data_IF_444177950273
#
_entry.id   IF_444177950273
#
_cell.length_a   1.000
_cell.length_b   1.000
_cell.length_c   1.000
_cell.angle_alpha   90.00
_cell.angle_beta   90.00
_cell.angle_gamma   90.00
#
_symmetry.space_group_name_H-M   'P 1'
#
loop_
_entity.id
_entity.type
_entity.pdbx_description
1 polymer ?
#
# COMPACT_ATOMS: atom_id res chain seq x y z
N UNK A 1 -10.15 -5.79 5.12
CA UNK A 1 -8.60 -5.90 4.85
C UNK A 1 -7.40 -5.80 5.07
N UNK A 2 -7.39 -4.53 5.85
CA UNK A 2 -6.27 -4.35 6.83
C UNK A 2 -5.54 -5.70 7.19
N UNK A 3 -6.30 -6.19 8.17
CA UNK A 3 -5.92 -7.72 8.74
C UNK A 3 -5.30 -8.50 8.01
N UNK A 4 -5.87 -8.94 6.36
CA UNK A 4 -5.65 -9.25 5.26
C UNK A 4 -4.24 -9.44 5.05
N UNK A 5 -4.03 -8.12 5.38
CA UNK A 5 -2.61 -7.62 4.96
C UNK A 5 -1.46 -7.71 6.29
N UNK A 6 -2.29 -7.30 7.24
CA UNK A 6 -1.10 -7.43 8.83
C UNK A 6 -0.91 -8.98 9.52
N UNK A 7 -1.95 -9.90 9.01
CA UNK A 7 -2.07 -10.66 9.81
C UNK A 7 -0.92 -12.30 9.28
N UNK A 8 -0.68 -11.78 7.83
CA UNK A 8 0.35 -12.59 6.95
C UNK A 8 2.03 -12.33 7.45
N UNK A 9 1.74 -11.08 7.26
CA UNK A 9 3.67 -10.53 7.70
C UNK A 9 3.23 -10.77 9.46
N UNK A 10 2.99 -10.60 10.15
CA UNK A 10 3.09 -10.81 11.72
C UNK A 10 3.41 -12.26 12.19
N UNK A 11 2.18 -13.33 10.81
CA UNK A 11 2.71 -15.15 11.55
C UNK A 11 4.20 -15.30 10.59
N UNK A 12 4.28 -14.60 9.81
CA UNK A 12 6.13 -14.69 9.07
C UNK A 12 7.05 -14.19 10.18
N UNK A 13 6.83 -13.27 10.78
CA UNK A 13 7.39 -12.52 11.59
C UNK A 13 7.88 -13.59 12.96
N UNK A 14 6.76 -14.26 13.26
CA UNK A 14 7.03 -15.85 14.17
C UNK A 14 7.83 -16.73 13.54
N UNK A 15 7.88 -16.56 12.41
CA UNK A 15 8.57 -17.73 11.25
C UNK A 15 9.88 -17.57 11.01
N UNK A 16 10.31 -16.16 10.82
CA UNK A 16 11.30 -16.05 10.10
C UNK A 16 11.81 -14.31 10.49
N UNK A 17 13.42 -14.21 10.70
CA UNK A 17 13.84 -12.54 10.82
C UNK A 17 14.42 -12.28 9.55
N UNK A 18 14.22 -12.75 8.56
CA UNK A 18 14.57 -12.65 6.81
C UNK A 18 13.74 -11.32 6.60
N UNK A 19 14.47 -10.12 6.25
CA UNK A 19 13.85 -9.07 5.79
C UNK A 19 13.25 -9.58 4.37
N UNK A 20 13.64 -10.35 3.69
CA UNK A 20 13.27 -10.26 2.60
C UNK A 20 12.29 -11.71 2.28
N UNK A 21 11.79 -12.55 3.42
CA UNK A 21 10.76 -13.34 3.27
C UNK A 21 9.63 -12.79 4.08
N UNK A 22 9.98 -11.54 4.88
CA UNK A 22 8.62 -10.63 5.56
C UNK A 22 8.14 -9.65 4.34
N UNK A 23 9.33 -9.08 3.65
CA UNK A 23 8.91 -8.74 1.89
C UNK A 23 7.70 -9.04 1.32
N UNK A 24 8.59 -10.31 0.97
CA UNK A 24 7.65 -11.29 0.04
C UNK A 24 6.50 -11.27 0.30
N UNK A 25 6.13 -12.17 1.68
CA UNK A 25 4.63 -12.16 2.12
C UNK A 25 3.95 -10.94 2.56
N UNK A 26 4.20 -9.67 2.25
CA UNK A 26 3.69 -8.38 2.06
C UNK A 26 3.45 -8.27 0.93
N UNK A 27 4.45 -8.24 -0.01
CA UNK A 27 3.80 -8.19 -1.46
C UNK A 27 2.78 -9.30 -1.73
N UNK A 28 3.13 -10.64 -1.50
CA UNK A 28 1.53 -11.95 -1.65
C UNK A 28 0.55 -11.58 -0.82
N UNK A 29 0.40 -10.68 0.06
CA UNK A 29 -0.34 -10.48 0.56
C UNK A 29 -1.56 -9.21 -0.18
N UNK A 30 -1.13 -8.52 -0.04
CA UNK A 30 -1.26 -7.27 -1.39
C UNK A 30 -1.74 -7.77 -2.77
N UNK A 31 -1.04 -8.85 -3.37
CA UNK A 31 -1.21 -9.34 -4.84
C UNK A 31 -2.63 -9.98 -4.89
N UNK A 32 -2.51 -10.55 -3.63
CA UNK A 32 -3.76 -11.68 -3.15
C UNK A 32 -5.25 -11.22 -3.01
N UNK A 33 -5.30 -9.74 -2.10
CA UNK A 33 -5.88 -9.16 -2.52
C UNK A 33 -6.30 -8.54 -4.04
N UNK A 34 -5.86 -8.00 -4.44
CA UNK A 34 -5.71 -7.62 -6.09
C UNK A 34 -6.11 -8.41 -6.95
N UNK A 35 -5.82 -9.99 -6.48
CA UNK A 35 -6.08 -10.93 -7.40
C UNK A 35 -6.11 -11.90 -7.11
N UNK A 36 -7.46 -11.71 -6.48
CA UNK A 36 -7.65 -13.19 -5.92
C UNK A 36 -8.30 -14.45 -6.40
N UNK A 37 -7.56 -15.16 -6.42
CA UNK A 37 -8.15 -16.92 -7.25
C UNK A 37 -9.47 -17.12 -6.48
N UNK A 38 -10.08 -17.15 -5.76
CA UNK A 38 -11.25 -17.51 -5.47
C UNK A 38 -12.62 -16.47 -6.06
N UNK A 39 -11.85 -15.07 -6.53
CA UNK A 39 -12.88 -14.02 -7.34
C UNK A 39 -12.37 -13.87 -8.69
N UNK A 40 -11.30 -15.18 -9.40
CA UNK A 40 -11.18 -15.34 -10.47
C UNK A 40 -10.25 -14.17 -10.98
N UNK A 41 -9.28 -13.64 -10.23
CA UNK A 41 -8.40 -12.55 -10.60
C UNK A 41 -9.26 -11.30 -10.56
N UNK A 42 -10.52 -10.98 -9.87
CA UNK A 42 -11.03 -9.45 -9.31
C UNK A 42 -10.89 -9.56 -8.44
N UNK A 43 -9.92 -8.99 -7.97
CA UNK A 43 -9.80 -7.68 -6.75
C UNK A 43 -10.15 -6.62 -6.46
N UNK A 44 -9.93 -5.92 -5.62
CA UNK A 44 -9.76 -4.22 -5.27
C UNK A 44 -8.51 -3.73 -5.35
N UNK A 45 -8.18 -2.66 -5.22
CA UNK A 45 -6.98 -1.67 -5.58
C UNK A 45 -5.93 -2.21 -4.31
N UNK A 46 -6.01 -2.13 -3.42
CA UNK A 46 -5.24 -2.64 -2.23
C UNK A 46 -4.69 -2.12 -1.15
N UNK A 47 -5.13 -0.49 -1.52
CA UNK A 47 -5.01 0.25 -0.23
C UNK A 47 -5.06 -0.49 1.06
N UNK A 48 -6.20 -0.42 1.84
CA UNK A 48 -6.29 -1.00 3.36
C UNK A 48 -5.18 -2.22 3.29
N UNK A 49 -5.14 -3.25 2.67
CA UNK A 49 -4.63 -4.40 2.88
C UNK A 49 -2.75 -4.05 2.67
N UNK A 50 -2.45 -3.37 2.02
CA UNK A 50 -1.13 -2.75 1.30
C UNK A 50 -0.81 -1.74 3.13
N UNK A 51 -1.70 -1.13 3.55
CA UNK A 51 -1.17 -0.54 4.66
C UNK A 51 -1.02 -1.18 5.65
N UNK A 52 -2.03 -2.66 6.01
CA UNK A 52 -2.21 -3.21 7.09
C UNK A 52 -0.75 -3.94 7.35
N UNK A 53 -0.15 -4.67 5.85
CA UNK A 53 0.93 -5.07 5.08
C UNK A 53 2.05 -4.65 5.89
N UNK A 54 2.40 -3.39 5.67
CA UNK A 54 3.47 -2.36 5.88
C UNK A 54 3.31 -1.94 7.56
N UNK A 55 1.88 -2.12 7.97
CA UNK A 55 2.39 -1.04 9.36
C UNK A 55 2.70 -2.84 10.04
N UNK A 56 2.46 -4.22 9.44
CA UNK A 56 3.33 -5.30 10.37
C UNK A 56 4.60 -5.48 9.83
N UNK A 57 4.78 -4.83 8.59
CA UNK A 57 6.60 -5.30 7.99
C UNK A 57 7.19 -3.72 8.88
N UNK A 58 6.73 -2.97 8.96
CA UNK A 58 7.61 -1.84 9.32
C UNK A 58 6.70 -0.70 9.92
N UNK A 59 5.92 -0.74 11.15
CA UNK A 59 5.37 0.63 11.52
C UNK A 59 5.76 1.52 11.47
N UNK A 60 6.77 2.43 11.41
CA UNK A 60 6.91 3.93 10.96
C UNK A 60 6.63 4.30 9.69
N UNK A 61 6.51 3.82 8.25
CA UNK A 61 6.62 3.47 7.29
C UNK A 61 5.07 4.14 7.08
N UNK A 62 4.28 2.82 8.47
CA UNK A 62 2.60 2.77 7.67
C UNK A 62 2.08 4.14 8.47
N UNK A 63 3.12 4.48 9.56
CA UNK A 63 2.38 6.11 10.57
C UNK A 63 2.77 7.36 9.26
N UNK A 64 3.98 7.24 8.76
CA UNK A 64 4.67 7.86 7.53
C UNK A 64 3.02 8.21 6.25
N UNK A 65 2.54 6.96 5.73
CA UNK A 65 1.32 7.00 4.69
C UNK A 65 0.48 7.25 5.28
N UNK A 66 0.09 7.07 6.25
CA UNK A 66 -0.92 7.80 7.07
C UNK A 66 -1.31 9.13 6.97
N UNK A 67 0.00 9.87 7.64
CA UNK A 67 -0.19 10.98 7.64
C UNK A 67 -0.16 12.11 6.12
N UNK A 68 0.85 11.47 5.29
CA UNK A 68 0.78 11.67 4.18
C UNK A 68 -0.24 11.41 3.20
N UNK A 69 -1.53 10.92 3.75
CA UNK A 69 -2.67 10.22 3.20
C UNK A 69 -3.56 11.53 3.59
N UNK A 70 -3.48 11.47 4.96
CA UNK A 70 -4.90 12.83 5.30
C UNK A 70 -4.31 14.32 4.91
N UNK A 71 -2.79 14.44 5.24
CA UNK A 71 -2.35 15.96 4.29
C UNK A 71 -2.93 15.89 2.58
N UNK A 72 -2.69 14.73 2.37
CA UNK A 72 -2.77 14.76 0.65
C UNK A 72 -4.87 14.45 0.50
N UNK A 73 -5.63 13.67 1.75
CA UNK A 73 -7.12 14.12 1.16
C UNK A 73 -7.32 15.29 1.71
N UNK A 74 -6.96 15.85 2.66
CA UNK A 74 -7.29 17.33 3.28
C UNK A 74 -7.31 18.58 2.06
N UNK A 75 -6.07 18.46 1.32
CA UNK A 75 -5.51 19.34 0.83
C UNK A 75 -6.12 19.15 -1.17
N UNK A 76 -6.54 18.08 -1.05
CA UNK A 76 -7.09 17.66 -2.58
C UNK A 76 -8.46 17.38 -2.68
N UNK A 77 -9.15 16.62 -1.27
CA UNK A 77 -10.08 16.17 -1.19
C UNK A 77 -10.98 14.80 -2.17
N UNK A 78 -9.35 14.12 -2.29
CA UNK A 78 -9.76 13.05 -3.65
C UNK A 78 -9.00 11.80 -3.02
N UNK A 79 -9.37 10.60 -2.48
CA UNK A 79 -9.13 9.63 -1.72
C UNK A 79 -8.59 9.13 -2.54
N UNK A 80 -8.10 8.52 -3.86
CA UNK A 80 -7.47 8.35 -5.04
C UNK A 80 -6.16 8.66 -4.53
N UNK A 81 -6.18 10.35 -4.80
CA UNK A 81 -4.90 10.58 -5.18
C UNK A 81 -4.68 10.59 -3.77
N UNK A 82 -4.66 10.76 -2.73
CA UNK A 82 -3.90 10.55 -1.30
C UNK A 82 -3.23 9.00 -1.20
N UNK A 83 -4.30 8.20 -1.43
CA UNK A 83 -3.82 6.49 -1.75
C UNK A 83 -2.82 6.63 -2.27
N UNK A 84 -2.37 7.16 -3.56
CA UNK A 84 -1.47 7.01 -4.73
C UNK A 84 0.24 7.82 -4.12
N UNK A 85 -0.56 9.21 -3.19
CA UNK A 85 0.60 9.87 -2.79
C UNK A 85 1.56 9.18 -1.74
N UNK A 86 0.18 8.72 -0.85
CA UNK A 86 1.05 7.73 0.13
C UNK A 86 1.84 6.51 -0.15
N UNK A 87 1.49 5.28 -1.28
CA UNK A 87 1.66 4.51 -1.70
C UNK A 87 3.30 5.22 -2.48
N UNK A 88 3.24 6.21 -3.25
CA UNK A 88 4.84 6.74 -3.76
C UNK A 88 5.75 7.02 -2.64
N UNK A 89 5.06 7.56 -1.55
CA UNK A 89 6.11 8.42 -0.73
C UNK A 89 6.56 7.23 0.21
N UNK A 90 5.97 6.03 0.11
CA UNK A 90 6.73 5.12 1.14
C UNK A 90 7.97 4.52 0.81
N UNK A 91 7.89 4.19 -0.09
CA UNK A 91 9.54 3.63 -0.12
C UNK A 91 10.52 5.05 -0.66
N UNK A 92 10.34 6.06 -0.62
CA UNK A 92 11.49 6.80 -0.33
C UNK A 92 11.73 7.31 1.27
N UNK A 93 10.44 7.18 2.14
CA UNK A 93 10.34 7.47 3.40
C UNK A 93 11.35 6.00 3.63
N UNK A 94 11.40 5.09 3.37
CA UNK A 94 11.59 3.73 3.51
C UNK A 94 13.85 3.84 3.26
N UNK A 95 13.73 4.37 2.40
CA UNK A 95 15.12 4.57 1.55
C UNK A 95 16.57 5.31 2.91
N UNK A 96 15.35 6.60 2.84
CA UNK A 96 15.92 7.59 3.48
C UNK A 96 16.45 6.93 5.46
N UNK A 97 15.03 6.12 5.57
CA UNK A 97 14.80 6.18 7.29
C UNK A 97 15.10 5.12 8.06
N UNK A 98 14.71 3.94 6.98
CA UNK A 98 14.63 2.45 7.28
C UNK A 98 15.99 1.59 6.55
N UNK A 99 15.94 2.15 5.56
CA UNK A 99 17.46 1.65 4.69
C UNK A 99 17.89 0.26 4.99
N UNK A 100 16.53 -0.81 4.67
CA UNK A 100 16.75 -2.03 4.16
C UNK A 100 16.14 -2.32 3.33
N UNK A 101 17.02 -2.87 2.01
CA UNK A 101 17.12 -2.95 0.73
C UNK A 101 15.52 -3.92 0.56
N UNK A 102 15.22 -4.99 1.30
CA UNK A 102 14.23 -5.80 0.86
C UNK A 102 12.76 -4.65 0.94
N UNK A 103 12.82 -3.95 1.68
CA UNK A 103 11.65 -3.33 2.41
C UNK A 103 11.60 -2.48 1.24
N UNK A 104 12.54 -1.56 0.94
CA UNK A 104 12.69 -0.60 -0.19
C UNK A 104 12.12 -1.72 -1.46
N UNK A 105 12.51 -2.41 -1.44
CA UNK A 105 12.21 -3.14 -3.17
C UNK A 105 10.48 -3.82 -2.98
N UNK A 106 10.27 -4.14 -1.93
CA UNK A 106 8.42 -4.80 -1.21
C UNK A 106 7.59 -3.14 -1.72
N UNK A 107 8.07 -2.05 -0.90
CA UNK A 107 7.17 -0.86 -0.92
C UNK A 107 7.43 -0.24 -1.99
N UNK A 108 8.35 -0.68 -3.01
CA UNK A 108 8.24 0.17 -4.69
C UNK A 108 7.54 -0.77 -5.76
N UNK A 109 7.40 -2.09 -5.20
CA UNK A 109 6.73 -3.35 -5.94
C UNK A 109 5.04 -2.74 -5.19
N UNK A 110 4.68 -2.33 -4.12
CA UNK A 110 3.71 -2.36 -3.87
C UNK A 110 2.98 -1.04 -4.09
N UNK A 111 3.86 0.10 -4.51
CA UNK A 111 3.40 1.40 -4.60
C UNK A 111 3.22 1.46 -6.45
N UNK A 112 3.87 0.69 -7.04
CA UNK A 112 3.68 0.42 -8.49
C UNK A 112 2.59 -0.25 -9.01
N UNK A 113 2.30 -1.84 -8.44
CA UNK A 113 0.81 -1.73 -7.94
C UNK A 113 -0.28 -1.14 -7.58
N UNK A 114 -0.57 -0.55 -6.69
CA UNK A 114 -1.44 0.13 -6.48
C UNK A 114 -1.69 1.22 -7.56
N UNK A 115 -0.60 1.97 -8.02
CA UNK A 115 -0.54 2.98 -8.99
C UNK A 115 -1.24 2.53 -10.32
N UNK A 116 -0.90 1.28 -10.62
CA UNK A 116 -1.67 0.97 -11.69
C UNK A 116 -2.42 0.14 -11.58
N UNK A 117 -3.20 -0.22 -10.59
CA UNK A 117 -4.51 -0.46 -9.85
C UNK A 117 -5.51 1.04 -9.70
N UNK A 118 -4.92 1.92 -9.53
CA UNK A 118 -5.81 3.65 -9.76
C UNK A 118 -5.61 4.14 -11.62
N UNK A 119 -5.34 3.16 -12.60
CA UNK A 119 -5.56 3.60 -13.54
C UNK A 119 -6.76 4.27 -14.16
N UNK A 120 -7.74 3.68 -13.88
CA UNK A 120 -8.90 4.47 -14.05
C UNK A 120 -9.61 5.93 -13.18
N UNK A 121 -8.92 5.94 -12.09
CA UNK A 121 -9.02 7.36 -11.01
C UNK A 121 -8.10 7.94 -11.67
N UNK A 122 -6.69 7.83 -12.31
CA UNK A 122 -6.25 8.73 -12.98
C UNK A 122 -6.98 9.44 -14.06
N UNK A 123 -7.66 8.51 -14.95
CA UNK A 123 -8.18 8.97 -16.18
C UNK A 123 -9.56 10.34 -15.33
N UNK A 124 -9.87 10.00 -14.42
CA UNK A 124 -11.40 10.55 -13.67
C UNK A 124 -10.65 11.63 -13.04
N UNK A 125 -9.75 11.88 -12.65
CA UNK A 125 -9.08 12.64 -12.21
C UNK A 125 -8.44 13.89 -13.61
N UNK A 126 -7.75 13.19 -14.47
CA UNK A 126 -7.38 13.93 -15.70
C UNK A 126 -8.94 14.72 -16.18
N UNK A 127 -10.31 13.93 -15.97
CA UNK A 127 -11.29 14.42 -16.72
C UNK A 127 -11.74 15.11 -15.71
N UNK A 128 -11.38 15.52 -14.38
CA UNK A 128 -12.75 16.55 -13.55
C UNK A 128 -13.74 15.65 -12.67
N UNK A 129 -13.83 14.25 -13.25
CA UNK A 129 -14.89 13.39 -13.19
C UNK A 129 -14.90 12.21 -11.83
N UNK A 130 -13.72 12.04 -10.71
CA UNK A 130 -13.20 12.23 -9.61
C UNK A 130 -14.25 11.90 -8.96
N UNK A 131 -14.63 11.20 -7.49
CA UNK A 131 -15.38 11.45 -6.82
C UNK A 131 -14.60 12.00 -5.59
N UNK A 132 -15.27 13.45 -4.99
CA UNK A 132 -14.73 13.72 -4.01
C UNK A 132 -15.06 12.70 -2.48
N UNK A 133 -13.84 13.65 -1.47
CA UNK A 133 -14.58 12.72 0.05
C UNK A 133 -15.36 14.18 0.71
N UNK A 134 -16.64 13.63 0.99
CA UNK A 134 -17.13 14.57 2.36
C UNK A 134 -16.63 14.03 3.43
N UNK A 135 -16.09 15.10 3.89
CA UNK A 135 -15.18 15.24 5.09
C UNK A 135 -15.94 16.17 6.18
#
# INVERSE_FOLDING_TARGET
DVLKGAIPVLLAHLLSDSPATLSATAVAAVVGHMYPIFFRFKGGKGVATAFGAVAALVYPVALFMGAVWVVAAMATRYASLASMSAAVAAPLFALVFIQVPAYVLALTIIAALLVYRHRDNIQRLRDGTENEIEL
#
